data_IF_080866912216
#
_entry.id   IF_080866912216
#
_cell.length_a   1.000
_cell.length_b   1.000
_cell.length_c   1.000
_cell.angle_alpha   90.00
_cell.angle_beta   90.00
_cell.angle_gamma   90.00
#
_symmetry.space_group_name_H-M   'P 1'
#
loop_
_entity.id
_entity.type
_entity.pdbx_description
1 polymer ?
#
# COMPACT_ATOMS: atom_id res chain seq x y z
N UNK A 1 29.55 -47.81 69.23
CA UNK A 1 27.99 -47.21 69.73
C UNK A 1 27.32 -46.17 68.78
N UNK A 2 26.64 -46.45 67.45
CA UNK A 2 26.51 -45.72 66.29
C UNK A 2 24.78 -45.64 66.56
N UNK A 3 24.17 -44.12 66.76
CA UNK A 3 23.09 -43.92 67.07
C UNK A 3 23.02 -43.40 65.14
N UNK A 4 22.05 -43.73 64.55
CA UNK A 4 21.90 -43.43 63.30
C UNK A 4 20.41 -42.89 63.17
N UNK A 5 20.36 -41.97 62.96
CA UNK A 5 19.17 -41.11 62.99
C UNK A 5 18.39 -40.96 60.73
N UNK A 6 16.94 -41.22 61.34
CA UNK A 6 16.42 -42.11 60.15
C UNK A 6 16.13 -40.57 59.83
N UNK A 7 16.22 -39.71 58.21
CA UNK A 7 15.44 -38.65 58.05
C UNK A 7 14.26 -38.87 56.72
N UNK A 8 13.16 -38.82 57.25
CA UNK A 8 11.72 -39.11 55.99
C UNK A 8 12.03 -37.86 54.96
N UNK A 9 12.42 -38.28 54.06
CA UNK A 9 11.83 -37.57 52.82
C UNK A 9 10.75 -37.13 52.17
N UNK A 10 10.64 -35.97 52.07
CA UNK A 10 9.26 -35.31 51.96
C UNK A 10 8.89 -35.02 50.85
N UNK A 11 8.37 -35.85 49.80
CA UNK A 11 8.40 -35.65 48.34
C UNK A 11 6.98 -34.43 48.04
N UNK A 12 7.72 -33.64 47.28
CA UNK A 12 6.96 -32.51 47.17
C UNK A 12 6.31 -32.86 45.71
N UNK A 13 4.77 -32.71 46.18
CA UNK A 13 3.70 -32.81 44.98
C UNK A 13 4.04 -31.46 43.72
N UNK A 14 4.48 -31.13 42.76
CA UNK A 14 4.46 -30.23 41.94
C UNK A 14 3.09 -30.41 41.24
N UNK A 15 2.16 -29.60 41.89
CA UNK A 15 0.82 -29.76 40.97
C UNK A 15 1.42 -28.86 39.57
N UNK A 16 1.30 -29.54 38.74
CA UNK A 16 1.23 -28.45 37.36
C UNK A 16 -0.37 -28.05 36.72
N UNK A 17 0.11 -26.84 37.31
CA UNK A 17 -1.71 -26.35 36.60
C UNK A 17 -1.33 -25.96 35.09
N UNK A 18 -2.13 -26.54 34.24
CA UNK A 18 -2.31 -26.98 33.06
C UNK A 18 -2.58 -25.42 32.55
N UNK A 19 -2.05 -24.32 32.00
CA UNK A 19 -2.77 -23.01 31.64
C UNK A 19 -3.17 -23.52 30.13
N UNK A 20 -4.52 -23.94 29.80
CA UNK A 20 -4.42 -23.73 28.74
C UNK A 20 -4.76 -22.11 27.99
N UNK A 21 -3.77 -22.15 26.75
CA UNK A 21 -3.48 -20.71 26.51
C UNK A 21 -4.59 -21.14 25.29
N UNK A 22 -5.89 -20.57 25.50
CA UNK A 22 -6.83 -20.38 24.36
C UNK A 22 -5.65 -19.32 23.42
N UNK A 23 -5.55 -19.19 21.71
CA UNK A 23 -5.03 -18.89 21.13
C UNK A 23 -6.37 -18.50 20.44
N UNK A 24 -6.92 -17.44 20.79
CA UNK A 24 -7.83 -16.36 20.16
C UNK A 24 -6.90 -16.10 18.39
N UNK A 25 -6.84 -17.27 17.59
CA UNK A 25 -6.60 -16.61 16.42
C UNK A 25 -8.25 -15.51 16.10
N UNK A 26 -7.55 -14.23 16.04
CA UNK A 26 -8.80 -13.43 15.35
C UNK A 26 -9.44 -14.03 13.53
N UNK A 27 -10.18 -14.44 13.40
CA UNK A 27 -10.89 -14.82 12.59
C UNK A 27 -10.92 -13.49 12.05
N UNK A 28 -10.21 -13.05 10.74
CA UNK A 28 -10.32 -12.32 10.15
C UNK A 28 -11.33 -12.22 8.94
N UNK A 29 -12.97 -12.20 9.75
CA UNK A 29 -14.13 -12.34 9.11
C UNK A 29 -14.18 -11.38 7.76
N UNK A 30 -13.35 -11.69 6.84
CA UNK A 30 -13.97 -10.68 5.55
C UNK A 30 -15.12 -10.63 5.54
N UNK A 31 -15.73 -10.19 5.87
CA UNK A 31 -17.21 -9.93 5.46
C UNK A 31 -17.39 -9.06 3.94
N UNK A 32 -17.67 -10.23 3.35
CA UNK A 32 -18.07 -9.79 1.58
C UNK A 32 -19.55 -8.84 2.11
N UNK A 33 -19.07 -7.94 1.31
CA UNK A 33 -20.65 -6.88 1.31
C UNK A 33 -21.49 -7.38 0.13
N UNK A 34 -23.01 -6.86 0.80
CA UNK A 34 -24.34 -7.72 -0.06
C UNK A 34 -23.74 -6.80 -1.09
N UNK A 35 -24.64 -6.64 -2.04
CA UNK A 35 -25.37 -6.11 -3.31
C UNK A 35 -26.04 -4.76 -2.42
N UNK A 36 -26.76 -4.93 -2.02
CA UNK A 36 -27.86 -3.91 -1.12
C UNK A 36 -26.58 -2.87 -0.19
N UNK A 37 -25.98 -3.28 0.29
CA UNK A 37 -24.31 -2.07 1.15
C UNK A 37 -23.67 -2.01 0.17
N UNK A 38 -23.37 -2.41 -1.27
CA UNK A 38 -22.66 -1.67 -1.97
C UNK A 38 -23.58 -0.85 -2.66
N UNK A 39 -24.80 -0.75 -2.88
CA UNK A 39 -25.38 0.42 -3.56
C UNK A 39 -25.89 1.64 -2.73
N UNK A 40 -25.86 0.69 -1.26
CA UNK A 40 -26.12 2.01 -0.32
C UNK A 40 -25.24 2.88 0.02
N UNK A 41 -23.74 2.44 -0.25
CA UNK A 41 -22.73 3.39 -0.13
C UNK A 41 -22.14 3.87 -1.47
N UNK A 42 -22.76 3.39 -2.83
CA UNK A 42 -23.23 4.27 -3.87
C UNK A 42 -23.72 5.72 -4.02
N UNK A 43 -24.87 5.66 -2.77
CA UNK A 43 -25.36 6.87 -2.46
C UNK A 43 -25.08 7.76 -1.52
N UNK A 44 -23.77 6.87 -0.47
CA UNK A 44 -23.22 8.02 0.16
C UNK A 44 -21.95 8.64 -0.72
N UNK A 45 -21.89 8.56 -1.70
CA UNK A 45 -20.38 9.59 -2.51
C UNK A 45 -20.31 10.78 -1.69
N UNK A 46 -21.51 11.61 -2.06
CA UNK A 46 -21.84 12.46 -1.41
C UNK A 46 -21.67 12.81 -0.02
N UNK A 47 -21.63 11.97 0.81
CA UNK A 47 -21.97 12.54 2.23
C UNK A 47 -20.51 12.41 2.43
N UNK A 48 -19.22 11.30 2.27
CA UNK A 48 -17.57 11.40 2.07
C UNK A 48 -17.52 12.51 2.02
N UNK A 49 -17.72 12.92 1.07
CA UNK A 49 -17.27 14.17 0.14
C UNK A 49 -17.73 15.48 1.20
N UNK A 50 -18.50 15.93 1.21
CA UNK A 50 -19.20 16.82 2.14
C UNK A 50 -18.42 16.75 3.46
N UNK A 51 -18.34 15.71 4.43
CA UNK A 51 -17.61 15.09 5.40
C UNK A 51 -15.97 15.37 5.41
N UNK A 52 -15.40 14.84 4.00
CA UNK A 52 -14.43 15.04 4.08
C UNK A 52 -13.54 16.78 3.95
N UNK A 53 -14.78 17.71 3.38
CA UNK A 53 -14.86 19.01 3.40
C UNK A 53 -15.01 19.66 4.43
N UNK A 54 -15.76 19.07 5.64
CA UNK A 54 -15.67 19.72 6.66
C UNK A 54 -14.68 19.23 7.69
N UNK A 55 -14.06 18.56 7.65
CA UNK A 55 -12.57 18.17 8.15
C UNK A 55 -11.36 19.06 7.42
N UNK A 56 -11.56 19.00 6.42
CA UNK A 56 -10.71 19.79 5.54
C UNK A 56 -10.97 21.33 6.18
N UNK A 57 -11.95 21.98 6.22
CA UNK A 57 -12.00 23.09 6.72
C UNK A 57 -11.75 23.22 8.03
N UNK A 58 -11.75 22.39 9.00
CA UNK A 58 -10.85 22.44 10.27
C UNK A 58 -9.82 22.25 9.99
N UNK A 59 -8.73 21.95 9.14
CA UNK A 59 -7.52 21.77 8.96
C UNK A 59 -7.15 20.34 9.30
N UNK A 60 -8.10 19.32 9.80
CA UNK A 60 -8.29 18.14 10.43
C UNK A 60 -7.57 17.18 8.94
N UNK A 61 -6.66 17.43 8.15
CA UNK A 61 -6.51 16.63 6.96
C UNK A 61 -6.36 15.45 7.08
N UNK A 62 -5.65 14.66 7.95
CA UNK A 62 -5.74 13.32 7.69
C UNK A 62 -7.20 12.53 7.96
N UNK A 63 -8.30 13.16 8.55
CA UNK A 63 -9.64 12.95 8.88
C UNK A 63 -10.28 13.25 7.97
N UNK A 64 -10.04 14.47 7.09
CA UNK A 64 -10.18 14.94 5.84
C UNK A 64 -10.01 13.80 4.11
N UNK A 65 -8.94 13.20 4.10
CA UNK A 65 -8.47 12.21 3.55
C UNK A 65 -8.99 11.06 3.67
N UNK A 66 -9.13 10.62 5.00
CA UNK A 66 -9.84 9.64 5.31
C UNK A 66 -11.00 8.99 4.52
N UNK A 67 -12.01 10.37 4.49
CA UNK A 67 -13.33 10.56 4.02
C UNK A 67 -13.62 10.65 1.91
N UNK A 68 -12.43 11.26 1.89
CA UNK A 68 -12.45 11.49 0.40
C UNK A 68 -11.85 10.47 0.13
N UNK A 69 -10.68 9.44 0.68
CA UNK A 69 -10.06 8.28 0.21
C UNK A 69 -11.38 7.10 -0.04
N UNK A 70 -12.12 7.34 1.38
CA UNK A 70 -13.66 6.47 0.73
C UNK A 70 -14.70 6.67 -0.24
N UNK A 71 -14.27 8.24 -0.88
CA UNK A 71 -15.07 8.79 -1.59
C UNK A 71 -14.45 8.20 -3.28
N UNK A 72 -13.11 8.08 -3.44
CA UNK A 72 -12.41 8.00 -4.52
C UNK A 72 -12.95 6.02 -4.79
N UNK A 73 -12.55 5.63 -3.58
CA UNK A 73 -13.42 3.75 -3.49
C UNK A 73 -14.51 3.98 -4.37
N UNK A 74 -15.63 4.55 -3.80
CA UNK A 74 -16.83 4.25 -4.19
C UNK A 74 -17.42 4.86 -5.00
N UNK A 75 -16.87 5.97 -5.73
CA UNK A 75 -17.16 7.04 -6.92
C UNK A 75 -15.93 5.95 -8.39
N UNK A 76 -15.49 4.97 -8.00
CA UNK A 76 -14.34 3.90 -8.90
C UNK A 76 -15.67 2.90 -9.06
N UNK A 77 -15.32 2.25 -7.79
CA UNK A 77 -16.60 0.96 -7.85
C UNK A 77 -18.09 1.30 -8.48
N UNK A 78 -18.73 2.26 -8.14
CA UNK A 78 -19.93 2.66 -9.24
C UNK A 78 -19.73 3.27 -9.92
N UNK A 79 -18.49 3.24 -10.92
CA UNK A 79 -18.41 3.91 -12.27
C UNK A 79 -18.94 5.11 -12.42
N UNK A 80 -18.69 5.91 -11.68
CA UNK A 80 -18.91 7.38 -11.86
C UNK A 80 -18.34 7.95 -13.08
N UNK A 81 -18.87 9.17 -13.56
CA UNK A 81 -17.97 9.47 -14.71
C UNK A 81 -16.71 10.25 -14.36
N UNK A 82 -15.60 10.37 -15.53
CA UNK A 82 -14.16 11.07 -15.07
C UNK A 82 -14.21 12.43 -13.97
N UNK A 83 -14.83 13.07 -14.34
CA UNK A 83 -14.95 14.60 -13.87
C UNK A 83 -15.21 14.29 -12.01
N UNK A 84 -16.14 13.32 -11.90
CA UNK A 84 -16.16 13.10 -10.41
C UNK A 84 -15.05 12.41 -9.79
N UNK A 85 -14.82 11.26 -9.86
CA UNK A 85 -13.39 10.59 -9.74
C UNK A 85 -12.37 11.56 -9.97
N UNK A 86 -12.19 12.19 -10.92
CA UNK A 86 -11.11 13.32 -10.84
C UNK A 86 -10.91 14.37 -9.74
N UNK A 87 -12.28 14.66 -9.25
CA UNK A 87 -12.47 15.38 -8.18
C UNK A 87 -11.91 14.84 -7.00
N UNK A 88 -12.63 13.62 -6.95
CA UNK A 88 -11.92 13.03 -5.25
C UNK A 88 -10.47 12.81 -5.31
N UNK A 89 -9.93 12.79 -6.88
CA UNK A 89 -8.41 12.29 -6.33
C UNK A 89 -7.62 14.09 -5.92
N UNK A 90 -8.11 14.72 -6.78
CA UNK A 90 -7.89 15.79 -6.25
C UNK A 90 -7.94 16.45 -4.84
N UNK A 91 -9.29 16.36 -4.16
CA UNK A 91 -9.54 16.44 -2.97
C UNK A 91 -8.71 15.52 -1.72
N UNK A 92 -8.30 14.29 -2.02
CA UNK A 92 -6.92 13.63 -1.72
C UNK A 92 -5.94 14.59 -1.84
N UNK A 93 -5.00 14.89 -3.01
CA UNK A 93 -4.24 15.26 -3.05
C UNK A 93 -4.20 16.98 -2.38
N UNK A 94 -5.35 17.49 -2.11
CA UNK A 94 -5.14 18.74 -1.70
C UNK A 94 -4.89 18.49 0.17
N UNK A 95 -5.61 17.46 0.62
CA UNK A 95 -5.04 17.30 2.02
C UNK A 95 -3.39 16.98 1.84
N UNK A 96 -2.49 16.21 1.19
CA UNK A 96 -1.39 15.86 1.62
C UNK A 96 -0.54 17.77 0.98
N UNK A 97 -1.07 18.06 -0.11
CA UNK A 97 -0.52 19.63 0.07
C UNK A 97 -0.29 20.44 1.23
N UNK A 98 -1.26 20.42 2.11
CA UNK A 98 -1.47 21.21 3.51
C UNK A 98 -0.51 20.84 4.16
N UNK A 99 -0.71 19.30 4.75
CA UNK A 99 0.62 18.54 5.01
C UNK A 99 1.69 19.04 4.78
N UNK A 100 2.22 19.30 3.69
CA UNK A 100 3.59 19.50 3.02
C UNK A 100 4.25 18.54 1.73
N UNK A 101 3.26 17.12 1.92
CA UNK A 101 3.93 15.98 0.84
C UNK A 101 3.43 16.25 -0.10
N UNK A 102 3.83 17.29 -1.06
CA UNK A 102 3.84 17.02 -2.36
C UNK A 102 3.79 15.81 -3.33
N UNK A 103 4.68 14.99 -2.71
CA UNK A 103 5.50 14.15 -3.88
C UNK A 103 3.92 12.52 -3.65
N UNK A 104 3.22 12.89 -2.30
CA UNK A 104 2.01 11.64 -2.54
C UNK A 104 1.14 12.57 -3.03
N UNK A 105 0.83 14.14 -2.89
CA UNK A 105 -0.03 14.84 -3.33
C UNK A 105 0.48 14.66 -5.20
N UNK A 106 1.52 14.69 -5.89
CA UNK A 106 1.83 14.46 -7.05
C UNK A 106 1.27 13.03 -7.63
N UNK A 107 1.43 12.27 -7.10
CA UNK A 107 1.11 10.70 -7.13
C UNK A 107 -0.62 10.60 -7.46
N UNK A 108 -1.13 11.35 -6.72
CA UNK A 108 -2.46 11.57 -6.51
C UNK A 108 -3.46 11.75 -7.66
N UNK A 109 -2.61 13.11 -7.94
CA UNK A 109 -2.64 13.78 -9.50
C UNK A 109 -2.32 13.66 -10.78
N UNK A 110 -1.23 12.80 -10.57
CA UNK A 110 -1.06 11.63 -11.75
C UNK A 110 -1.95 10.72 -12.16
N UNK A 111 -2.78 9.89 -11.48
CA UNK A 111 -3.70 9.15 -11.49
C UNK A 111 -4.65 9.62 -13.03
N UNK A 112 -5.20 11.25 -12.92
CA UNK A 112 -5.59 11.50 -14.28
C UNK A 112 -4.78 12.84 -14.51
N UNK A 113 -3.90 12.97 -15.08
CA UNK A 113 -2.90 14.13 -15.21
C UNK A 113 -3.91 14.98 -16.21
N UNK A 114 -4.05 14.74 -17.12
CA UNK A 114 -5.29 15.64 -18.23
C UNK A 114 -6.43 15.88 -17.78
N UNK A 115 -6.78 15.71 -16.72
CA UNK A 115 -7.85 16.39 -15.98
C UNK A 115 -7.59 18.41 -15.56
N UNK A 116 -8.28 18.77 -15.82
CA UNK A 116 -8.27 20.16 -15.77
C UNK A 116 -7.48 20.76 -14.65
N UNK A 117 -8.46 19.41 -13.46
CA UNK A 117 -8.07 20.36 -11.81
C UNK A 117 -6.71 19.76 -11.52
N UNK A 118 -6.16 18.70 -12.18
CA UNK A 118 -5.29 18.32 -12.17
C UNK A 118 -3.78 18.94 -12.65
N UNK A 119 -4.03 19.37 -13.72
CA UNK A 119 -3.38 20.24 -14.40
C UNK A 119 -3.17 21.30 -13.77
N UNK A 120 -4.38 22.25 -12.90
CA UNK A 120 -4.39 23.38 -12.33
C UNK A 120 -3.32 23.12 -11.12
N UNK A 121 -3.74 21.86 -10.16
CA UNK A 121 -3.20 21.59 -9.38
C UNK A 121 -1.42 21.44 -9.64
N UNK A 122 -1.16 20.75 -10.49
CA UNK A 122 -0.21 20.32 -10.62
C UNK A 122 1.25 21.64 -11.07
N UNK A 123 0.25 22.57 -11.77
CA UNK A 123 1.13 23.75 -11.81
C UNK A 123 1.33 24.62 -10.99
N UNK A 124 0.10 25.10 -10.34
CA UNK A 124 0.05 25.69 -8.54
C UNK A 124 1.24 25.04 -8.08
N UNK A 125 1.15 23.77 -7.80
CA UNK A 125 2.29 23.62 -6.85
C UNK A 125 3.70 22.94 -7.31
N UNK A 126 3.77 23.27 -8.67
CA UNK A 126 5.13 22.40 -9.21
C UNK A 126 6.60 23.12 -8.99
N UNK A 127 6.66 24.39 -7.93
CA UNK A 127 7.82 24.80 -7.14
C UNK A 127 7.88 23.92 -5.89
N UNK A 128 6.90 23.41 -5.57
CA UNK A 128 7.16 22.98 -4.29
C UNK A 128 7.31 21.42 -4.15
N UNK A 129 6.86 20.75 -5.80
CA UNK A 129 7.23 19.39 -5.48
C UNK A 129 8.53 19.58 -6.27
N UNK A 130 9.07 20.33 -7.50
CA UNK A 130 10.24 20.75 -7.45
C UNK A 130 11.26 20.58 -6.54
N UNK A 131 11.17 21.18 -5.52
CA UNK A 131 11.97 21.07 -4.27
C UNK A 131 12.16 20.14 -3.25
N UNK A 132 10.27 19.22 -3.31
CA UNK A 132 10.79 18.23 -2.93
C UNK A 132 11.44 17.09 -3.46
N UNK A 133 11.57 16.90 -5.09
CA UNK A 133 12.34 15.80 -5.78
C UNK A 133 14.05 16.57 -5.20
N UNK A 134 13.87 17.59 -5.09
CA UNK A 134 15.35 17.62 -5.56
C UNK A 134 15.92 17.27 -3.91
N UNK A 135 15.19 17.80 -2.83
CA UNK A 135 14.99 16.79 -1.76
C UNK A 135 15.39 15.34 -1.47
N UNK A 136 15.03 14.76 -2.20
CA UNK A 136 15.05 13.00 -2.39
C UNK A 136 16.56 13.07 -2.32
N UNK A 137 16.80 11.53 -1.66
CA UNK A 137 18.41 11.19 -1.67
C UNK A 137 18.08 10.45 -3.49
N UNK A 138 20.16 10.50 -4.08
CA UNK A 138 20.44 10.37 -4.93
C UNK A 138 20.43 8.97 -4.79
N UNK A 139 19.89 8.02 -3.60
CA UNK A 139 20.35 6.64 -3.64
C UNK A 139 19.07 6.08 -4.28
N UNK A 140 18.71 4.85 -3.95
CA UNK A 140 17.60 4.29 -4.55
C UNK A 140 16.37 3.64 -3.37
N UNK A 141 16.88 4.01 -2.26
CA UNK A 141 16.12 4.11 -1.03
C UNK A 141 14.72 4.47 -1.40
N UNK A 142 14.27 4.42 -0.58
CA UNK A 142 12.28 5.06 -0.78
C UNK A 142 11.52 4.41 -1.13
N UNK A 143 10.32 4.80 -0.42
CA UNK A 143 8.83 3.96 -0.90
C UNK A 143 7.87 4.63 -2.15
N UNK A 144 7.66 3.88 -3.03
CA UNK A 144 7.64 4.04 -4.34
C UNK A 144 5.95 3.43 -4.26
N UNK A 145 4.76 4.02 -5.08
CA UNK A 145 3.84 3.91 -5.45
C UNK A 145 3.44 3.87 -6.86
N UNK A 146 2.26 2.79 -7.32
CA UNK A 146 1.60 2.82 -8.10
C UNK A 146 0.31 2.91 -7.76
N UNK A 147 -0.60 3.27 -8.98
CA UNK A 147 -2.13 3.44 -8.53
C UNK A 147 -2.71 1.82 -9.28
N UNK A 148 -3.22 1.42 -7.74
CA UNK A 148 -4.39 0.05 -7.90
C UNK A 148 -5.75 0.29 -8.10
N UNK A 149 -6.41 1.52 -7.99
CA UNK A 149 -7.47 1.44 -8.04
C UNK A 149 -8.20 1.87 -6.76
N UNK A 150 -9.71 2.04 -6.72
CA UNK A 150 -10.61 2.01 -4.67
C UNK A 150 -9.73 2.76 -4.31
N UNK A 151 -8.68 3.54 -4.36
CA UNK A 151 -8.17 4.18 -3.30
C UNK A 151 -6.60 3.42 -2.77
N UNK A 152 -6.83 1.83 -3.40
CA UNK A 152 -5.02 1.40 -2.90
C UNK A 152 -3.67 1.67 -3.83
N UNK A 153 -2.85 1.80 -3.54
CA UNK A 153 -1.56 1.79 -4.00
C UNK A 153 -0.45 0.52 -3.73
N UNK A 154 -0.33 -0.08 -5.28
CA UNK A 154 0.75 -0.66 -5.13
C UNK A 154 2.19 -0.44 -4.71
N UNK A 155 2.43 -1.09 -3.62
CA UNK A 155 4.08 -0.49 -2.92
C UNK A 155 5.06 -0.83 -3.31
N UNK A 156 6.35 -0.45 -3.76
CA UNK A 156 7.52 -0.89 -3.91
C UNK A 156 8.14 -0.10 -2.26
N UNK A 157 8.98 -0.75 -1.66
CA UNK A 157 9.52 -0.09 -0.09
C UNK A 157 11.15 -0.87 -0.62
N UNK A 158 12.02 0.08 -1.22
CA UNK A 158 13.08 0.16 -0.93
C UNK A 158 14.72 0.51 0.47
N UNK A 159 15.41 -0.23 1.11
CA UNK A 159 15.73 0.21 2.35
C UNK A 159 17.12 -0.51 1.86
N UNK A 160 17.94 0.41 2.40
CA UNK A 160 19.39 0.01 2.44
C UNK A 160 19.65 -1.20 3.45
N UNK A 161 20.60 -2.37 2.91
CA UNK A 161 21.12 -3.52 3.86
C UNK A 161 22.44 -4.06 3.75
N UNK A 162 23.01 -3.29 4.23
CA UNK A 162 24.22 -2.77 4.26
C UNK A 162 24.81 -2.78 2.99
N UNK A 163 25.47 -3.54 2.01
CA UNK A 163 25.92 -3.09 0.64
C UNK A 163 24.76 -3.56 -0.75
N UNK A 164 23.46 -4.24 -0.07
CA UNK A 164 22.56 -4.16 -1.13
C UNK A 164 21.27 -3.77 -0.49
N UNK A 165 20.17 -3.83 -0.91
CA UNK A 165 18.99 -3.13 -0.77
C UNK A 165 18.00 -4.14 -0.58
N UNK A 166 17.23 -4.20 0.69
CA UNK A 166 15.83 -4.66 0.75
C UNK A 166 14.60 -4.42 -0.12
N UNK A 167 13.99 -5.38 -0.81
CA UNK A 167 13.01 -4.57 -1.82
C UNK A 167 11.61 -5.64 -1.05
N UNK A 168 10.68 -5.12 -0.64
CA UNK A 168 9.43 -5.19 -0.29
C UNK A 168 8.25 -4.57 -1.23
N UNK A 169 7.73 -5.83 -1.88
CA UNK A 169 6.88 -5.45 -2.63
C UNK A 169 4.96 -5.66 -2.38
N UNK A 170 4.19 -5.16 -2.24
CA UNK A 170 2.85 -4.97 -1.88
C UNK A 170 1.81 -4.36 -3.42
N UNK A 171 1.52 -5.56 -3.77
CA UNK A 171 0.58 -5.41 -5.24
C UNK A 171 -0.98 -5.85 -4.69
N UNK A 172 -1.82 -5.15 -5.32
CA UNK A 172 -3.30 -5.17 -5.68
C UNK A 172 -3.79 -5.22 -6.88
N UNK A 173 -4.99 -5.55 -6.97
CA UNK A 173 -5.47 -5.93 -8.26
C UNK A 173 -7.32 -5.57 -7.95
N UNK A 174 -7.72 -4.13 -7.78
CA UNK A 174 -9.03 -3.82 -7.94
C UNK A 174 -9.97 -3.98 -8.76
N UNK A 175 -10.35 -5.61 -9.57
CA UNK A 175 -11.57 -5.76 -10.43
C UNK A 175 -12.63 -5.55 -10.09
N UNK A 176 -13.88 -5.55 -10.92
CA UNK A 176 -15.42 -5.31 -10.67
C UNK A 176 -15.68 -5.88 -9.42
N UNK A 177 -15.00 -7.19 -9.02
CA UNK A 177 -15.78 -7.98 -7.52
C UNK A 177 -15.19 -7.37 -6.32
N UNK A 178 -13.95 -6.70 -6.43
CA UNK A 178 -13.34 -6.14 -5.59
C UNK A 178 -13.77 -5.46 -4.83
N UNK A 179 -14.68 -4.79 -4.86
CA UNK A 179 -16.11 -4.23 -3.92
C UNK A 179 -16.30 -5.55 -2.90
N UNK A 180 -16.45 -6.31 -3.18
CA UNK A 180 -17.52 -7.66 -2.32
C UNK A 180 -16.17 -8.48 -2.02
N UNK A 181 -15.45 -8.92 -2.44
CA UNK A 181 -14.05 -9.66 -1.93
C UNK A 181 -13.29 -9.33 -1.29
N UNK A 182 -12.63 -7.93 -1.47
CA UNK A 182 -11.69 -7.30 -1.35
C UNK A 182 -10.45 -7.08 -2.88
N UNK A 183 -9.55 -6.77 -3.10
CA UNK A 183 -8.57 -6.96 -3.89
C UNK A 183 -8.08 -7.76 -4.01
N UNK A 184 -6.97 -8.73 -4.84
CA UNK A 184 -6.22 -9.68 -5.33
C UNK A 184 -5.12 -8.93 -4.70
N UNK A 185 -4.02 -9.86 -4.14
CA UNK A 185 -3.04 -9.41 -3.29
C UNK A 185 -1.54 -10.31 -4.07
N UNK A 186 -0.55 -9.70 -4.10
CA UNK A 186 0.66 -10.70 -4.28
C UNK A 186 1.88 -9.38 -3.38
N UNK A 187 2.57 -10.10 -3.09
CA UNK A 187 3.72 -10.00 -2.34
C UNK A 187 4.92 -10.53 -2.57
N UNK A 188 5.88 -9.85 -2.53
CA UNK A 188 7.61 -10.61 -2.06
C UNK A 188 8.31 -9.43 -1.58
N UNK A 189 9.44 -10.45 -0.80
CA UNK A 189 10.48 -9.69 0.12
C UNK A 189 11.98 -10.09 -0.89
N UNK A 190 12.71 -9.40 -0.91
CA UNK A 190 14.13 -10.06 -2.00
C UNK A 190 15.13 -8.60 -1.13
N UNK A 191 16.59 -8.87 -1.62
CA UNK A 191 18.02 -8.41 -1.07
C UNK A 191 18.23 -8.38 -2.25
N UNK A 192 18.58 -7.45 -3.36
CA UNK A 192 19.09 -6.79 -4.21
C UNK A 192 19.91 -6.16 -4.46
N UNK A 193 21.60 -6.93 -5.29
CA UNK A 193 22.61 -5.43 -5.75
C UNK A 193 21.52 -4.82 -6.61
N UNK A 194 22.13 -2.87 -6.58
CA UNK A 194 21.35 -2.10 -7.27
C UNK A 194 22.74 -1.46 -7.93
N UNK A 195 23.20 -1.45 -9.30
CA UNK A 195 24.53 -1.07 -9.45
C UNK A 195 23.51 0.15 -10.82
N UNK A 196 24.14 1.10 -10.38
CA UNK A 196 23.68 2.33 -11.70
C UNK A 196 22.10 2.55 -11.46
N UNK A 197 21.21 2.47 -10.31
CA UNK A 197 19.98 2.75 -10.62
C UNK A 197 19.46 1.33 -10.93
N UNK A 198 20.08 -0.14 -11.46
CA UNK A 198 19.48 -0.66 -12.41
C UNK A 198 19.89 -2.01 -11.13
N UNK A 199 18.63 -2.70 -11.12
CA UNK A 199 18.62 -4.26 -10.50
C UNK A 199 17.71 -5.35 -11.29
N UNK A 200 17.95 -6.43 -10.78
CA UNK A 200 17.40 -7.54 -11.45
C UNK A 200 17.39 -8.46 -10.29
N UNK A 201 16.02 -9.02 -10.53
CA UNK A 201 14.96 -10.04 -9.57
C UNK A 201 14.63 -11.13 -10.03
N UNK A 202 15.01 -12.28 -10.00
CA UNK A 202 14.55 -13.98 -10.32
C UNK A 202 13.72 -14.39 -9.20
N UNK A 203 12.61 -14.33 -9.08
CA UNK A 203 11.59 -14.81 -8.16
C UNK A 203 11.49 -16.26 -8.47
N UNK A 204 11.50 -17.24 -7.95
CA UNK A 204 11.77 -18.78 -7.77
C UNK A 204 9.69 -19.06 -8.59
N UNK A 205 9.91 -19.24 -9.52
CA UNK A 205 7.92 -19.88 -10.08
C UNK A 205 7.68 -21.16 -9.37
N UNK A 206 6.32 -21.46 -10.35
CA UNK A 206 6.11 -22.67 -9.97
C UNK A 206 6.89 -23.73 -11.04
N UNK A 207 5.68 -24.26 -11.72
CA UNK A 207 5.91 -25.13 -12.84
C UNK A 207 6.35 -24.50 -13.99
N UNK A 208 6.11 -23.29 -14.18
CA UNK A 208 6.08 -22.38 -15.43
C UNK A 208 7.27 -21.68 -15.60
N UNK A 209 8.30 -21.93 -14.72
CA UNK A 209 9.52 -21.33 -14.40
C UNK A 209 9.48 -19.85 -13.83
N UNK A 210 11.07 -19.11 -13.51
CA UNK A 210 11.18 -18.11 -12.71
C UNK A 210 10.61 -17.23 -13.08
N UNK A 211 9.70 -16.23 -12.74
CA UNK A 211 9.48 -14.82 -13.13
C UNK A 211 10.61 -13.53 -12.42
N UNK A 212 11.08 -12.86 -13.98
CA UNK A 212 11.70 -12.28 -14.25
C UNK A 212 11.72 -10.74 -13.83
N UNK A 213 12.13 -9.77 -13.04
CA UNK A 213 12.10 -8.45 -12.90
C UNK A 213 12.91 -7.44 -13.14
N UNK A 214 13.17 -6.76 -14.15
CA UNK A 214 14.09 -5.78 -14.18
C UNK A 214 13.91 -4.65 -13.69
N UNK A 215 14.47 -3.66 -12.77
CA UNK A 215 14.13 -2.21 -12.47
C UNK A 215 14.56 -1.77 -12.97
N UNK A 216 14.31 -0.55 -12.68
CA UNK A 216 14.90 1.14 -13.41
C UNK A 216 15.07 2.34 -12.41
N UNK A 217 15.78 2.41 -11.63
CA UNK A 217 15.21 3.18 -10.42
C UNK A 217 15.83 4.32 -10.41
N UNK A 218 15.35 6.10 -10.91
CA UNK A 218 15.46 6.69 -11.31
C UNK A 218 15.37 8.16 -9.52
N UNK A 219 15.79 9.14 -9.65
CA UNK A 219 15.50 9.85 -8.34
C UNK A 219 14.55 9.62 -7.95
N UNK A 220 13.38 9.46 -8.71
CA UNK A 220 12.03 10.40 -8.46
C UNK A 220 10.79 8.82 -8.79
N UNK A 221 11.02 8.55 -9.78
CA UNK A 221 10.64 6.97 -10.33
C UNK A 221 11.34 6.19 -10.42
N UNK A 222 10.39 5.03 -10.27
CA UNK A 222 10.70 3.32 -10.03
C UNK A 222 10.42 2.65 -11.35
N UNK A 223 10.90 2.23 -12.48
CA UNK A 223 10.34 1.46 -13.65
C UNK A 223 10.39 -0.30 -13.33
N UNK A 224 9.67 -0.90 -13.14
CA UNK A 224 9.80 -2.43 -13.01
C UNK A 224 8.95 -3.13 -14.65
N UNK A 225 9.95 -4.32 -14.99
CA UNK A 225 9.29 -5.04 -16.42
C UNK A 225 10.07 -5.91 -15.69
N UNK A 226 8.71 -7.02 -16.24
CA UNK A 226 8.59 -8.36 -16.03
C UNK A 226 9.24 -8.90 -17.45
N UNK A 227 10.38 -9.50 -17.58
CA UNK A 227 11.22 -9.48 -18.51
C UNK A 227 11.20 -11.51 -18.59
N UNK A 228 10.61 -12.53 -18.11
CA UNK A 228 10.23 -13.92 -18.01
C UNK A 228 9.46 -14.51 -17.20
N UNK A 229 8.63 -15.52 -17.48
CA UNK A 229 7.32 -15.97 -16.85
C UNK A 229 6.12 -15.39 -16.80
N UNK A 230 5.35 -15.85 -16.81
CA UNK A 230 3.74 -15.78 -17.19
C UNK A 230 2.70 -15.65 -15.42
N UNK A 231 3.35 -16.86 -14.94
CA UNK A 231 2.72 -16.78 -13.73
C UNK A 231 3.73 -16.79 -12.34
N UNK A 232 3.67 -15.83 -11.67
CA UNK A 232 4.75 -15.19 -10.56
C UNK A 232 3.88 -15.65 -9.52
N UNK A 233 2.96 -16.31 -9.36
CA UNK A 233 2.80 -17.03 -7.56
C UNK A 233 1.75 -15.54 -7.21
N UNK A 234 1.27 -14.59 -7.55
CA UNK A 234 0.48 -13.42 -7.05
C UNK A 234 -0.78 -13.78 -7.49
N UNK A 235 -1.62 -13.17 -6.94
CA UNK A 235 -2.98 -13.59 -7.08
C UNK A 235 -3.31 -12.92 -8.55
N UNK A 236 -4.65 -13.33 -8.90
CA UNK A 236 -5.14 -13.04 -10.25
C UNK A 236 -5.34 -11.39 -10.58
N UNK A 237 -4.52 -11.44 -11.78
CA UNK A 237 -4.05 -10.00 -12.45
C UNK A 237 -3.15 -8.82 -11.83
N UNK A 238 -2.97 -9.97 -10.25
CA UNK A 238 -0.87 -8.67 -9.75
C UNK A 238 -0.05 -9.16 -10.36
N UNK A 239 0.47 -8.12 -10.14
CA UNK A 239 1.82 -7.42 -11.03
C UNK A 239 2.64 -6.88 -10.55
N UNK A 240 3.91 -7.10 -10.27
CA UNK A 240 4.74 -5.95 -9.94
C UNK A 240 5.24 -5.39 -10.74
N UNK A 241 5.11 -4.98 -12.27
CA UNK A 241 5.18 -4.26 -13.19
C UNK A 241 4.36 -3.09 -13.03
N UNK A 242 5.00 -2.29 -13.55
CA UNK A 242 4.85 -0.86 -13.65
C UNK A 242 5.68 0.67 -13.73
N UNK A 243 5.19 1.46 -12.98
CA UNK A 243 5.57 2.59 -13.45
C UNK A 243 5.42 3.23 -11.82
N UNK A 244 6.36 2.99 -10.80
CA UNK A 244 5.71 3.72 -9.38
C UNK A 244 6.47 5.15 -9.23
N UNK A 245 5.72 6.05 -8.42
CA UNK A 245 5.91 7.38 -8.36
C UNK A 245 6.68 7.54 -6.38
N UNK A 246 7.90 7.59 -6.65
CA UNK A 246 8.79 7.73 -5.30
C UNK A 246 8.04 9.20 -4.61
N UNK A 247 8.02 8.58 -3.42
CA UNK A 247 6.93 9.54 -2.40
C UNK A 247 7.35 9.59 -1.34
N UNK A 248 8.31 9.08 -0.79
CA UNK A 248 9.04 9.52 0.52
C UNK A 248 10.50 8.99 0.51
N UNK A 249 11.28 9.54 1.47
CA UNK A 249 12.90 9.37 1.59
C UNK A 249 13.60 10.39 0.60
#
# INVERSE_FOLDING_TARGET
MDIQYFYPSARRFIKIDAIILLFITPLFAHADITEEEATANCLKISEYSAEGGKYYKLKQYAKAREQYERQVGWSESCQLGEEAVAMAYNNVALTYVHEGNYLKARAWLNILPNDKKSIFNLEKFSGDIKNSVEKLSAKSEGQYWQYAGASLWSTMTIKPQGQKYKVDFQGYYTGLMAMYYGPNIGEFSTVLEVDNGKAKYAMSGDDEGDCVYDFDIKKDLLTVKRTAGEWCGFGHNVGAEGVYNRVEF
#
